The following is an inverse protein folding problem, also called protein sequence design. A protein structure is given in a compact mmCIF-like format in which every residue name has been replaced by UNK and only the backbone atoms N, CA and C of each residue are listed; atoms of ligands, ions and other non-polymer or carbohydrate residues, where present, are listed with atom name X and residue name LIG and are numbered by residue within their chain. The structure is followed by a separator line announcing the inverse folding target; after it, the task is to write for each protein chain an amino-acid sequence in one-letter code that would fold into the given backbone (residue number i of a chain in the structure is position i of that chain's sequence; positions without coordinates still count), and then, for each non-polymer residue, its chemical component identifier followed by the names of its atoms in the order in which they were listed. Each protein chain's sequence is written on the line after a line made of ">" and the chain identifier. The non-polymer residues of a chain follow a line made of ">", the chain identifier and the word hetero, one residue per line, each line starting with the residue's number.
data_IF_571323570027
#
_entry.id   IF_571323570027
#
_cell.length_a   1.000
_cell.length_b   1.000
_cell.length_c   1.000
_cell.angle_alpha   90.00
_cell.angle_beta   90.00
_cell.angle_gamma   90.00
#
_symmetry.space_group_name_H-M   'P 1'
#
loop_
_entity.id
_entity.type
_entity.pdbx_description
1 polymer ?
#
# COMPACT_ATOMS: atom_id res chain seq x y z
N UNK A 1 19.04 12.83 0.05
CA UNK A 1 19.03 12.37 -1.33
C UNK A 1 17.71 11.30 -1.11
N UNK A 2 18.05 10.31 -0.75
CA UNK A 2 16.84 9.31 -0.61
C UNK A 2 15.62 10.07 0.36
N UNK A 3 15.36 10.92 1.33
CA UNK A 3 14.51 11.65 1.85
C UNK A 3 13.72 12.42 0.80
N UNK A 4 14.39 12.82 -0.38
CA UNK A 4 13.76 13.44 -1.11
C UNK A 4 13.44 12.65 -2.24
N UNK A 5 13.71 11.69 -2.59
CA UNK A 5 13.56 10.45 -3.27
C UNK A 5 12.17 9.72 -2.37
N UNK A 6 12.18 9.81 -1.59
CA UNK A 6 10.93 9.15 -0.58
C UNK A 6 9.69 10.03 -0.73
N UNK A 7 10.18 11.23 -0.71
CA UNK A 7 9.21 12.31 -1.14
C UNK A 7 8.40 12.27 -2.08
N UNK A 8 8.90 12.44 -3.23
CA UNK A 8 8.25 12.36 -4.90
C UNK A 8 7.39 10.89 -5.06
N UNK A 9 8.45 10.00 -4.30
CA UNK A 9 7.35 8.60 -4.24
C UNK A 9 6.06 8.78 -3.93
N UNK A 10 6.25 9.39 -2.33
CA UNK A 10 4.76 9.58 -1.56
C UNK A 10 3.85 10.60 -1.99
N UNK A 11 4.58 11.65 -2.90
CA UNK A 11 3.72 12.37 -3.60
C UNK A 11 3.00 12.13 -5.06
N UNK A 12 3.84 11.31 -5.85
CA UNK A 12 2.83 10.08 -7.02
C UNK A 12 2.06 9.58 -6.66
N UNK A 13 2.56 8.27 -5.31
CA UNK A 13 1.25 7.53 -4.90
C UNK A 13 0.04 8.24 -3.80
N UNK A 14 0.36 9.87 -3.63
CA UNK A 14 -0.47 10.78 -3.35
C UNK A 14 -1.32 11.26 -4.25
N UNK A 15 -1.03 11.30 -5.48
CA UNK A 15 -1.34 11.82 -7.33
C UNK A 15 -2.35 10.51 -7.49
N UNK A 16 -1.85 9.67 -7.51
CA UNK A 16 -2.41 8.23 -8.10
C UNK A 16 -3.63 8.48 -7.24
N UNK A 17 -3.69 8.29 -5.40
CA UNK A 17 -4.90 7.88 -4.89
C UNK A 17 -5.63 9.21 -4.91
N UNK A 18 -5.29 10.26 -5.27
CA UNK A 18 -6.48 11.36 -5.53
C UNK A 18 -7.07 11.15 -6.94
N UNK A 19 -6.58 10.61 -7.82
CA UNK A 19 -7.37 10.69 -9.40
C UNK A 19 -8.22 9.31 -8.90
N UNK A 20 -7.76 8.10 -8.09
CA UNK A 20 -8.79 6.94 -7.79
C UNK A 20 -9.96 7.54 -6.99
N UNK A 21 -9.69 8.65 -5.94
CA UNK A 21 -11.01 9.06 -5.04
C UNK A 21 -11.89 9.85 -5.84
N UNK A 22 -10.89 10.72 -6.47
CA UNK A 22 -12.57 11.42 -7.49
C UNK A 22 -13.29 10.46 -8.35
N UNK A 23 -13.10 9.08 -8.30
CA UNK A 23 -13.65 8.62 -8.92
C UNK A 23 -14.61 7.43 -7.93
N UNK A 24 -14.29 7.80 -6.39
CA UNK A 24 -14.77 6.73 -5.45
C UNK A 24 -16.13 7.31 -4.62
N UNK A 25 -16.87 6.32 -4.32
CA UNK A 25 -18.09 6.92 -3.38
C UNK A 25 -17.67 7.63 -2.46
N UNK A 26 -16.62 7.63 -1.84
CA UNK A 26 -15.73 8.53 -0.66
C UNK A 26 -16.01 10.12 -0.73
N UNK A 27 -16.17 10.21 -1.72
CA UNK A 27 -15.74 11.96 -2.59
C UNK A 27 -17.25 12.46 -2.07
N UNK A 28 -18.63 11.66 -1.53
CA UNK A 28 -19.58 11.65 -1.31
C UNK A 28 -19.18 12.32 0.38
N UNK A 29 -18.69 11.77 0.99
CA UNK A 29 -18.40 11.74 2.63
C UNK A 29 -17.43 12.47 2.55
N UNK A 30 -16.03 13.07 2.09
CA UNK A 30 -15.19 13.66 2.19
C UNK A 30 -15.09 15.09 1.33
N UNK A 31 -15.38 15.96 1.54
CA UNK A 31 -15.50 17.40 0.66
C UNK A 31 -14.18 17.40 0.58
N UNK A 32 -14.24 18.55 -0.88
CA UNK A 32 -12.81 19.38 -1.15
C UNK A 32 -13.07 20.60 -0.13
N UNK A 33 -12.05 20.81 0.56
CA UNK A 33 -10.67 20.65 0.31
C UNK A 33 -10.04 19.80 0.39
N UNK A 34 -10.49 18.62 1.81
CA UNK A 34 -10.32 18.04 2.75
C UNK A 34 -9.21 17.01 2.11
N UNK A 35 -9.76 16.65 1.02
CA UNK A 35 -8.90 15.44 -0.07
C UNK A 35 -7.81 15.67 -0.16
N UNK A 36 -7.28 17.11 -0.31
CA UNK A 36 -5.84 17.67 -0.83
C UNK A 36 -5.00 17.12 0.06
N UNK A 37 -5.34 17.37 1.29
CA UNK A 37 -4.36 16.87 2.66
C UNK A 37 -3.52 15.64 2.44
N UNK A 38 -3.66 14.77 1.07
CA UNK A 38 -3.33 13.48 1.00
C UNK A 38 -1.78 14.79 0.38
N UNK A 39 -1.41 15.61 0.23
CA UNK A 39 -0.34 16.02 -0.35
C UNK A 39 0.37 16.71 1.15
N UNK A 40 -0.30 17.30 1.98
CA UNK A 40 0.03 17.90 2.96
C UNK A 40 1.11 17.18 3.91
N UNK A 41 0.46 15.54 4.11
CA UNK A 41 0.96 14.52 4.85
C UNK A 41 2.46 14.06 4.77
N UNK A 42 2.73 14.02 3.06
CA UNK A 42 4.49 13.94 3.32
C UNK A 42 5.49 15.14 3.12
N UNK A 43 4.60 16.35 3.17
CA UNK A 43 5.56 17.32 3.48
C UNK A 43 5.55 17.65 4.83
N UNK A 44 4.30 17.08 5.81
CA UNK A 44 5.02 17.39 6.69
C UNK A 44 6.04 15.98 7.70
N UNK A 45 5.82 14.95 6.94
CA UNK A 45 6.94 13.40 6.89
C UNK A 45 8.41 14.13 6.69
N UNK A 46 8.69 14.98 6.15
CA UNK A 46 9.15 16.01 5.64
C UNK A 46 10.23 16.17 6.60
N UNK A 47 9.53 16.48 7.62
CA UNK A 47 10.01 17.12 8.94
C UNK A 47 10.86 15.94 10.16
N UNK A 48 9.86 14.83 9.74
CA UNK A 48 10.25 13.50 10.78
C UNK A 48 11.53 13.07 9.98
N UNK A 49 12.02 13.05 8.31
CA UNK A 49 12.68 12.49 7.14
C UNK A 49 12.08 11.12 7.14
N UNK A 50 11.08 11.00 7.24
CA UNK A 50 10.06 9.96 6.70
C UNK A 50 8.71 10.36 6.07
N UNK A 51 8.85 10.68 4.71
CA UNK A 51 8.00 11.94 4.24
C UNK A 51 6.52 10.31 3.35
N UNK A 52 7.41 9.20 3.35
CA UNK A 52 6.31 8.17 2.89
C UNK A 52 6.40 7.59 4.13
N UNK A 53 5.34 7.83 5.14
CA UNK A 53 5.24 6.79 6.07
C UNK A 53 4.38 5.68 6.14
N UNK A 54 4.38 4.85 6.96
CA UNK A 54 3.28 3.91 6.74
C UNK A 54 2.20 4.14 7.31
N UNK A 55 1.70 5.55 8.19
CA UNK A 55 0.90 6.14 8.68
C UNK A 55 0.20 6.19 7.22
N UNK A 56 0.71 7.36 6.34
CA UNK A 56 0.53 7.58 5.29
C UNK A 56 0.11 6.77 4.37
N UNK A 57 0.85 5.74 4.01
CA UNK A 57 0.80 4.25 3.15
C UNK A 57 -0.71 4.41 3.43
N UNK A 58 -1.22 3.61 4.85
CA UNK A 58 -2.66 3.27 5.33
C UNK A 58 -3.80 3.85 5.07
N UNK A 59 -3.59 5.52 5.12
CA UNK A 59 -4.58 6.80 4.35
C UNK A 59 -4.67 6.34 2.72
N UNK A 60 -3.60 5.88 2.23
CA UNK A 60 -3.52 6.21 0.78
C UNK A 60 -4.49 4.28 0.39
N UNK A 61 -4.32 3.33 1.53
CA UNK A 61 -4.81 2.52 1.30
C UNK A 61 -6.15 2.11 1.49
N UNK A 62 -6.67 3.22 2.42
CA UNK A 62 -8.22 3.21 3.07
C UNK A 62 -9.10 3.78 1.08
N UNK A 63 -8.41 4.64 1.03
CA UNK A 63 -8.69 5.59 -0.29
C UNK A 63 -9.04 4.65 -1.38
N UNK A 64 -7.96 3.71 -1.74
CA UNK A 64 -7.81 2.98 -3.20
C UNK A 64 -8.71 2.09 -2.58
N UNK A 65 -9.19 1.09 -1.18
CA UNK A 65 -9.90 0.29 -1.05
C UNK A 65 -11.33 0.55 -1.44
N UNK A 66 -11.85 1.93 -1.84
CA UNK A 66 -13.40 1.96 -0.92
C UNK A 66 -14.07 1.97 -2.04
N UNK A 67 -13.38 1.71 -3.47
CA UNK A 67 -14.02 1.49 -4.76
C UNK A 67 -14.31 0.48 -5.13
N UNK A 68 -13.37 -0.77 -4.18
CA UNK A 68 -13.19 -2.14 -4.17
C UNK A 68 -14.54 -2.50 -3.29
N UNK A 69 -14.50 -2.33 -2.04
CA UNK A 69 -15.17 -2.30 -0.76
C UNK A 69 -16.69 -2.79 -1.34
N UNK A 70 -17.32 -1.96 -2.88
CA UNK A 70 -18.59 -1.82 -3.57
C UNK A 70 -19.09 -3.40 -3.33
N UNK A 71 -17.98 -4.18 -3.57
CA UNK A 71 -18.32 -5.56 -4.03
C UNK A 71 -17.93 -6.22 -2.97
N UNK A 72 -17.50 -6.16 -2.16
CA UNK A 72 -16.97 -7.06 -1.11
C UNK A 72 -18.20 -7.44 -0.46
N UNK A 73 -17.77 -8.98 0.46
CA UNK A 73 -18.64 -9.66 1.09
C UNK A 73 -19.19 -8.85 2.28
N UNK A 74 -17.57 -7.49 3.19
CA UNK A 74 -17.54 -7.21 3.90
C UNK A 74 -18.37 -5.99 3.78
N UNK A 75 -18.36 -5.16 2.87
CA UNK A 75 -19.78 -4.35 2.73
C UNK A 75 -21.27 -4.51 2.32
N UNK A 76 -21.31 -5.69 1.65
CA UNK A 76 -22.59 -6.50 2.44
C UNK A 76 -22.93 -6.94 3.47
N UNK A 77 -22.42 -7.52 4.12
CA UNK A 77 -22.02 -7.84 5.47
C UNK A 77 -22.18 -6.50 6.24
N UNK A 78 -21.77 -5.30 6.39
CA UNK A 78 -22.39 -4.28 7.07
C UNK A 78 -23.66 -3.47 6.79
N UNK A 79 -24.08 -3.60 5.37
CA UNK A 79 -25.40 -3.43 5.13
C UNK A 79 -26.47 -4.60 5.99
N UNK A 80 -26.01 -5.58 6.00
CA UNK A 80 -26.85 -6.19 6.52
C UNK A 80 -27.03 -5.70 7.92
N UNK A 81 -25.87 -5.63 9.00
CA UNK A 81 -25.77 -5.89 9.98
C UNK A 81 -26.77 -4.12 10.30
N UNK A 82 -26.43 -3.14 9.90
CA UNK A 82 -27.30 -1.70 10.16
C UNK A 82 -28.91 -1.90 9.68
N UNK A 83 -29.07 -2.79 8.65
CA UNK A 83 -30.67 -3.19 8.57
C UNK A 83 -31.17 -4.13 9.73
N UNK A 84 -30.16 -5.04 9.67
CA UNK A 84 -30.67 -6.24 11.30
C UNK A 84 -30.90 -5.25 12.90
N UNK A 85 -29.79 -3.95 12.71
CA UNK A 85 -29.96 -3.39 14.00
C UNK A 85 -31.08 -2.35 14.05
N UNK A 86 -31.83 -2.05 12.61
CA UNK A 86 -32.74 -1.34 12.66
C UNK A 86 -33.79 -2.11 13.20
N UNK A 87 -33.91 -2.95 12.14
CA UNK A 87 -35.04 -4.36 12.61
C UNK A 87 -35.90 -4.46 14.28
N UNK A 88 -34.03 -4.29 14.94
CA UNK A 88 -34.41 -4.90 16.04
C UNK A 88 -34.70 -3.44 17.59
N UNK A 89 -33.94 -2.09 16.71
CA UNK A 89 -34.17 -1.41 17.83
C UNK A 89 -35.07 0.02 17.23
N UNK A 90 -35.24 -0.07 15.77
CA UNK A 90 -36.19 1.09 14.98
C UNK A 90 -35.29 2.41 15.23
N UNK A 91 -33.95 2.12 14.48
CA UNK A 91 -33.07 3.31 15.04
C UNK A 91 -32.93 4.21 13.75
N UNK A 92 -33.64 4.08 12.62
CA UNK A 92 -33.38 4.51 11.26
C UNK A 92 -32.33 4.39 10.28
N UNK A 93 -31.66 3.48 11.16
CA UNK A 93 -30.53 2.92 10.09
C UNK A 93 -30.47 2.03 8.53
N UNK A 94 -32.02 1.63 8.60
CA UNK A 94 -32.00 1.16 6.91
C UNK A 94 -31.67 2.52 6.22
N UNK A 95 -32.33 3.83 6.76
CA UNK A 95 -32.07 4.59 5.53
C UNK A 95 -30.48 4.93 5.26
N UNK A 96 -29.15 4.74 6.15
CA UNK A 96 -28.08 5.09 6.28
C UNK A 96 -27.45 3.86 5.12
N UNK A 97 -28.35 2.56 5.91
CA UNK A 97 -27.43 1.20 4.99
C UNK A 97 -27.98 1.64 3.45
N UNK A 98 -29.18 2.07 3.13
CA UNK A 98 -29.91 2.11 1.29
C UNK A 98 -28.86 3.64 0.89
N UNK A 99 -28.49 4.99 1.49
CA UNK A 99 -27.91 5.74 1.07
C UNK A 99 -26.31 5.22 0.78
N UNK A 100 -25.86 4.34 1.69
CA UNK A 100 -24.77 3.51 1.45
C UNK A 100 -24.40 2.67 0.77
N UNK A 101 -25.32 1.92 0.14
CA UNK A 101 -25.48 1.10 -0.79
C UNK A 101 -25.65 1.85 -2.14
N UNK A 102 -26.27 2.59 -2.51
CA UNK A 102 -26.73 3.68 -3.69
C UNK A 102 -25.51 4.31 -3.69
N UNK A 103 -24.92 5.01 -2.98
CA UNK A 103 -23.20 5.67 -3.36
C UNK A 103 -22.39 4.39 -4.28
N UNK A 104 -22.56 3.55 -3.13
CA UNK A 104 -21.69 2.07 -3.75
C UNK A 104 -22.11 1.43 -5.14
N UNK A 105 -22.63 1.80 -5.43
CA UNK A 105 -24.02 0.02 -6.63
C UNK A 105 -22.89 0.77 -7.72
N UNK A 106 -22.57 2.26 -7.92
CA UNK A 106 -21.80 2.71 -9.27
C UNK A 106 -20.78 2.94 -9.29
N UNK A 107 -20.03 2.68 -8.37
CA UNK A 107 -19.03 2.55 -8.70
C UNK A 107 -17.72 1.38 -8.55
N UNK A 108 -17.29 0.42 -9.49
CA UNK A 108 -16.40 -0.22 -9.55
C UNK A 108 -15.68 0.12 -10.40
N UNK A 109 -14.35 0.04 -9.30
CA UNK A 109 -12.77 1.10 -10.23
C UNK A 109 -11.98 -0.33 -10.10
N UNK A 110 -10.94 -0.41 -10.92
CA UNK A 110 -9.30 -1.49 -11.04
C UNK A 110 -8.94 -0.87 -9.57
N UNK A 111 -7.95 -2.31 -9.04
CA UNK A 111 -7.21 -2.68 -8.08
C UNK A 111 -5.71 -1.98 -8.33
N UNK A 112 -5.80 -1.20 -9.50
CA UNK A 112 -4.22 -0.61 -9.91
C UNK A 112 -3.53 0.28 -9.52
N UNK A 113 -4.86 1.07 -9.00
CA UNK A 113 -4.61 2.19 -7.41
C UNK A 113 -3.86 1.74 -7.03
N UNK A 114 -4.36 0.92 -5.63
CA UNK A 114 -4.07 0.10 -4.86
C UNK A 114 -2.86 -0.33 -5.10
N UNK A 115 -2.36 -1.25 -6.05
CA UNK A 115 -1.01 -2.24 -6.43
C UNK A 115 -0.15 -0.95 -6.60
N UNK A 116 -0.23 -0.02 -7.56
CA UNK A 116 0.83 1.03 -7.92
C UNK A 116 1.20 1.85 -6.24
N UNK A 117 0.59 2.30 -5.79
CA UNK A 117 0.62 2.46 -3.98
C UNK A 117 1.29 1.86 -3.11
N UNK A 118 1.02 0.90 -3.60
CA UNK A 118 1.84 -1.04 -2.51
C UNK A 118 3.39 -0.59 -3.29
N UNK A 119 3.72 -0.69 -4.28
CA UNK A 119 4.67 -1.19 -4.81
C UNK A 119 5.57 0.34 -4.70
N UNK A 120 4.72 1.79 -4.90
CA UNK A 120 6.05 2.68 -4.58
C UNK A 120 6.43 3.04 -2.95
N UNK A 121 4.86 2.49 -2.20
CA UNK A 121 5.62 1.98 -1.04
C UNK A 121 6.53 1.04 -0.46
N UNK A 122 6.80 -0.50 -1.09
CA UNK A 122 7.34 -1.33 -1.31
C UNK A 122 8.88 -0.31 -1.08
N UNK A 123 8.88 -0.11 -3.01
CA UNK A 123 10.11 0.31 -3.31
C UNK A 123 10.70 1.64 -2.55
N UNK A 124 10.07 2.59 -1.47
CA UNK A 124 10.44 3.45 -1.04
C UNK A 124 10.97 2.97 0.33
N UNK A 125 10.26 1.50 1.11
CA UNK A 125 11.04 1.04 2.01
C UNK A 125 12.28 0.56 1.86
N UNK A 126 12.06 -0.22 0.70
CA UNK A 126 13.46 -0.95 -0.12
C UNK A 126 14.88 0.47 -0.23
N UNK A 127 14.42 1.45 -0.73
CA UNK A 127 15.55 2.26 -0.47
C UNK A 127 15.95 2.88 0.74
N UNK A 128 15.00 3.39 2.00
CA UNK A 128 15.08 3.40 2.94
C UNK A 128 15.93 2.77 4.09
N UNK A 129 15.47 1.37 3.94
CA UNK A 129 16.04 0.27 4.78
C UNK A 129 17.71 0.63 3.73
N UNK A 130 17.60 -0.10 2.78
CA UNK A 130 19.35 0.43 2.12
C UNK A 130 20.34 1.39 2.76
N UNK A 131 19.51 2.28 2.84
CA UNK A 131 20.21 4.17 3.41
C UNK A 131 20.61 3.71 4.78
N UNK A 132 19.55 3.05 5.56
CA UNK A 132 19.90 2.58 6.95
C UNK A 132 20.87 2.07 7.59
N UNK A 133 21.00 0.80 6.39
CA UNK A 133 22.26 -0.34 6.55
C UNK A 133 23.47 0.01 6.00
N UNK A 134 23.30 0.97 4.93
CA UNK A 134 25.14 2.00 4.28
C UNK A 134 25.13 3.11 5.44
N UNK A 135 24.23 3.56 6.02
CA UNK A 135 24.23 4.36 7.27
C UNK A 135 25.04 3.66 8.36
N UNK A 136 24.56 2.30 8.47
CA UNK A 136 24.61 1.34 9.81
C UNK A 136 26.45 1.16 9.89
N UNK A 137 26.38 0.58 9.18
CA UNK A 137 27.96 0.02 8.23
C UNK A 137 28.50 1.11 8.59
N UNK A 138 28.45 2.29 7.63
CA UNK A 138 29.71 3.42 7.77
C UNK A 138 29.64 3.79 9.32
N UNK A 139 28.73 3.96 10.32
CA UNK A 139 29.43 4.30 11.79
C UNK A 139 29.98 2.95 12.45
N UNK A 140 30.27 1.30 11.93
CA UNK A 140 30.69 0.55 11.80
C UNK A 140 32.51 0.68 10.99
N UNK A 141 32.32 1.69 10.12
CA UNK A 141 33.69 1.86 10.17
C UNK A 141 34.11 0.49 8.66
N UNK A 142 32.99 0.47 8.20
CA UNK A 142 33.41 -0.17 6.93
C UNK A 142 32.98 0.31 5.65
N UNK A 143 34.15 0.17 5.51
CA UNK A 143 34.39 1.01 3.67
C UNK A 143 33.63 0.80 2.97
N UNK A 144 32.22 1.57 2.50
CA UNK A 144 30.93 1.13 1.95
C UNK A 144 31.59 1.54 0.51
N UNK A 145 32.56 1.13 -0.11
CA UNK A 145 32.49 1.72 -1.65
C UNK A 145 31.23 0.82 -2.75
N UNK A 146 30.29 1.36 -3.36
CA UNK A 146 29.81 1.08 -4.13
C UNK A 146 28.03 -0.15 -3.77
N UNK A 147 28.02 -0.23 -2.28
CA UNK A 147 26.85 -0.83 -1.95
C UNK A 147 25.63 -0.27 -2.63
N UNK A 148 25.24 0.86 -3.38
CA UNK A 148 23.85 1.64 -3.80
C UNK A 148 24.16 0.80 -5.10
N UNK A 149 25.11 0.31 -5.50
CA UNK A 149 24.78 -0.74 -7.40
C UNK A 149 24.68 -2.25 -6.19
N UNK A 150 24.97 -2.73 -5.64
CA UNK A 150 24.42 -4.12 -4.92
C UNK A 150 22.51 -3.60 -5.23
N UNK A 151 21.91 -2.75 -4.86
CA UNK A 151 20.74 -2.72 -4.41
C UNK A 151 20.30 -2.36 -5.99
N UNK A 152 20.46 -1.98 -7.48
CA UNK A 152 19.69 -1.72 -8.06
C UNK A 152 19.31 -2.46 -9.08
N UNK A 153 20.08 -4.23 -8.56
CA UNK A 153 19.40 -5.18 -9.38
C UNK A 153 17.91 -5.31 -8.48
N UNK A 154 18.20 -5.69 -7.13
CA UNK A 154 17.14 -5.70 -6.50
C UNK A 154 15.86 -4.73 -6.67
N UNK A 155 16.24 -3.29 -6.96
CA UNK A 155 15.03 -2.60 -7.57
C UNK A 155 14.54 -2.76 -9.14
N UNK A 156 15.83 -3.26 -10.14
CA UNK A 156 15.06 -3.60 -11.04
C UNK A 156 14.06 -4.73 -11.43
N UNK A 157 14.70 -6.01 -10.59
CA UNK A 157 13.74 -7.22 -10.07
C UNK A 157 12.59 -6.73 -9.61
N UNK A 158 12.34 -6.10 -8.78
CA UNK A 158 10.80 -5.74 -8.30
C UNK A 158 10.37 -4.69 -9.23
N UNK A 159 10.90 -4.01 -9.88
CA UNK A 159 10.23 -3.27 -11.26
C UNK A 159 10.01 -4.43 -12.51
N UNK A 160 10.46 -4.96 -12.79
CA UNK A 160 10.43 -6.02 -13.47
C UNK A 160 8.98 -6.53 -13.19
N UNK A 161 9.15 -7.36 -11.92
CA UNK A 161 7.71 -8.24 -11.42
C UNK A 161 6.62 -7.11 -11.15
N UNK A 162 6.62 -6.25 -11.25
CA UNK A 162 5.69 -4.91 -11.70
C UNK A 162 5.24 -4.68 -12.62
N UNK A 163 6.02 -4.68 -13.91
CA UNK A 163 5.74 -4.85 -14.78
C UNK A 163 5.60 -5.85 -15.52
N UNK A 164 5.37 -7.07 -15.45
CA UNK A 164 5.47 -8.43 -15.59
C UNK A 164 3.99 -8.94 -14.61
N UNK A 165 3.45 -8.22 -13.94
CA UNK A 165 2.77 -8.80 -13.21
C UNK A 165 1.05 -8.85 -13.63
N UNK A 166 0.47 -7.62 -14.46
CA UNK A 166 -0.43 -7.51 -15.29
C UNK A 166 -0.51 -9.16 -16.52
N UNK A 167 0.65 -8.99 -16.93
CA UNK A 167 1.13 -10.49 -17.67
C UNK A 167 0.77 -11.66 -17.51
N UNK A 168 1.29 -11.39 -16.07
CA UNK A 168 1.81 -12.81 -15.74
C UNK A 168 -0.23 -13.35 -14.86
N UNK A 169 -0.79 -12.71 -14.65
CA UNK A 169 -2.05 -12.45 -13.84
C UNK A 169 -2.81 -12.61 -15.01
N UNK A 170 -2.98 -11.95 -16.50
CA UNK A 170 -4.15 -12.19 -17.15
C UNK A 170 -4.25 -13.56 -17.54
N UNK A 171 -3.41 -14.38 -17.30
CA UNK A 171 -3.56 -15.33 -17.97
C UNK A 171 -4.01 -16.85 -17.25
N UNK A 172 -3.86 -16.45 -15.85
CA UNK A 172 -3.90 -17.27 -14.54
C UNK A 172 -5.54 -16.96 -14.11
N UNK A 173 -6.19 -17.49 -14.72
CA UNK A 173 -7.32 -17.83 -14.02
C UNK A 173 -7.40 -18.97 -12.87
N UNK A 174 -6.76 -18.60 -11.06
CA UNK A 174 -6.05 -19.95 -10.27
C UNK A 174 -6.94 -20.71 -10.33
N UNK A 175 -8.29 -19.84 -9.85
CA UNK A 175 -9.47 -21.04 -9.75
C UNK A 175 -9.87 -20.63 -7.87
N UNK A 176 -8.73 -20.19 -7.70
CA UNK A 176 -8.76 -20.18 -6.18
C UNK A 176 -9.65 -19.01 -5.84
N UNK A 177 -10.37 -18.63 -4.75
CA UNK A 177 -10.88 -18.10 -4.03
C UNK A 177 -10.20 -16.48 -3.95
N UNK A 178 -10.43 -16.17 -4.05
CA UNK A 178 -9.50 -14.71 -3.75
C UNK A 178 -9.32 -13.76 -2.68
N UNK A 179 -9.99 -14.94 -1.44
CA UNK A 179 -8.80 -14.96 -0.16
C UNK A 179 -7.80 -16.18 -0.15
N UNK A 180 -8.15 -16.94 -0.57
CA UNK A 180 -6.63 -18.00 -0.92
C UNK A 180 -5.50 -17.43 -1.35
N UNK A 181 -5.63 -16.59 -2.62
CA UNK A 181 -4.52 -15.93 -2.99
C UNK A 181 -4.11 -14.78 -2.75
N UNK A 182 -5.12 -14.03 -1.61
CA UNK A 182 -4.43 -13.05 -1.00
C UNK A 182 -3.71 -13.88 0.26
N UNK A 183 -3.79 -14.62 0.87
CA UNK A 183 -3.64 -15.38 2.19
C UNK A 183 -2.25 -15.93 1.64
N UNK A 184 -2.17 -16.37 0.67
CA UNK A 184 -0.75 -16.92 -0.14
C UNK A 184 0.42 -15.76 -0.30
N UNK A 185 -0.29 -14.43 -1.24
CA UNK A 185 0.56 -13.46 -1.40
C UNK A 185 1.03 -12.76 -0.40
N UNK A 186 0.20 -13.10 0.96
CA UNK A 186 0.74 -12.36 2.39
C UNK A 186 1.57 -13.44 2.72
N UNK A 187 1.59 -14.46 2.63
CA UNK A 187 2.38 -15.60 3.19
C UNK A 187 4.01 -15.60 2.53
N UNK A 188 3.53 -15.41 0.90
CA UNK A 188 4.57 -15.30 0.38
C UNK A 188 5.34 -13.94 0.49
N UNK A 189 5.22 -12.81 1.05
CA UNK A 189 5.51 -11.83 0.87
C UNK A 189 6.31 -11.44 2.52
N UNK A 190 5.68 -12.27 3.56
CA UNK A 190 6.45 -12.53 5.00
C UNK A 190 7.58 -13.51 4.72
N UNK A 191 7.28 -14.35 4.03
CA UNK A 191 8.48 -15.36 3.60
C UNK A 191 9.53 -15.06 2.78
N UNK A 192 9.54 -13.85 1.85
CA UNK A 192 10.26 -13.24 1.38
C UNK A 192 11.25 -11.96 2.10
N UNK A 193 10.28 -11.51 3.01
CA UNK A 193 10.91 -10.58 4.21
C UNK A 193 11.59 -11.19 5.03
N UNK A 194 11.15 -12.30 5.62
CA UNK A 194 11.96 -13.55 6.65
C UNK A 194 13.45 -13.95 5.80
N UNK A 195 13.30 -14.43 4.92
CA UNK A 195 14.54 -14.88 3.70
C UNK A 195 15.62 -13.63 3.79
N UNK A 196 15.24 -12.38 3.49
CA UNK A 196 16.09 -11.31 3.52
C UNK A 196 16.30 -10.91 4.89
N UNK A 197 15.96 -11.01 5.68
CA UNK A 197 16.22 -10.66 6.88
C UNK A 197 17.78 -11.63 7.79
N UNK A 198 17.23 -13.05 6.92
CA UNK A 198 18.04 -13.99 7.63
C UNK A 198 19.49 -13.57 6.59
N UNK A 199 19.28 -13.76 5.58
CA UNK A 199 20.55 -13.41 4.27
C UNK A 199 21.51 -12.09 5.47
N UNK A 200 20.90 -11.23 5.72
CA UNK A 200 21.81 -10.46 6.80
C UNK A 200 22.22 -11.00 7.94
N UNK A 201 21.80 -11.28 8.71
CA UNK A 201 22.72 -12.17 10.06
C UNK A 201 23.44 -13.17 9.21
N UNK A 202 23.63 -14.56 8.62
CA UNK A 202 24.71 -14.77 7.94
C UNK A 202 25.55 -14.42 7.72
N UNK A 203 25.33 -13.00 6.71
CA UNK A 203 27.28 -12.29 6.61
C UNK A 203 27.71 -11.85 8.24
N UNK A 204 27.18 -11.47 8.78
CA UNK A 204 27.62 -11.02 10.77
C UNK A 204 28.02 -12.42 10.71
N UNK A 205 27.84 -13.67 11.55
CA UNK A 205 28.60 -14.90 11.69
C UNK A 205 30.03 -15.45 10.61
N UNK A 206 30.11 -15.41 9.44
CA UNK A 206 30.98 -15.88 8.89
C UNK A 206 31.98 -14.69 8.35
N UNK A 207 31.87 -13.06 9.21
CA UNK A 207 33.16 -12.65 8.63
C UNK A 207 33.89 -11.84 9.99
N UNK A 208 33.00 -12.71 11.15
CA UNK A 208 33.50 -12.35 12.50
C UNK A 208 34.78 -13.55 13.24
N UNK A 209 35.01 -14.19 12.58
CA UNK A 209 36.39 -15.22 12.69
C UNK A 209 37.56 -15.12 11.85
#
# INVERSE_FOLDING_TARGET
>A
MITLLNLLLAEIAGFITYQHFTASPLRYFIPYPAELLLFAIPLVGLAVRRPFSFYYYSVLIFFNISPILARSETFEGIIDTLNAIDALYNTGTSAIAESLKVAFIGHSTSVDGLLAVTWLYILAEVFQGNWESIKGAKTGGVEIERAYLVYLPAFFFALLVYFLYPFLMSEIDFGLERIVAAVLGIAAFFAGVYLLSRGVEEEDINSGG
#
